data_IF_245455694898
#
_entry.id   IF_245455694898
#
_cell.length_a   1.000
_cell.length_b   1.000
_cell.length_c   1.000
_cell.angle_alpha   90.00
_cell.angle_beta   90.00
_cell.angle_gamma   90.00
#
_symmetry.space_group_name_H-M   'P 1'
#
loop_
_entity.id
_entity.type
_entity.pdbx_description
1 polymer ?
#
# COMPACT_ATOMS: atom_id res chain seq x y z
N UNK A 1 -17.42 34.04 7.58
CA UNK A 1 -18.36 33.10 7.66
C UNK A 1 -18.04 31.72 7.23
N UNK A 2 -17.48 31.86 6.00
CA UNK A 2 -17.26 30.62 5.20
C UNK A 2 -15.73 29.50 5.52
N UNK A 3 -15.01 30.79 6.25
CA UNK A 3 -13.46 29.90 6.40
C UNK A 3 -13.42 28.71 7.56
N UNK A 4 -15.06 28.71 8.47
CA UNK A 4 -15.28 27.69 9.26
C UNK A 4 -15.52 26.55 8.70
N UNK A 5 -16.54 26.35 7.40
CA UNK A 5 -16.99 25.67 7.18
C UNK A 5 -15.90 24.55 6.00
N UNK A 6 -14.84 25.54 5.57
CA UNK A 6 -13.59 24.91 4.55
C UNK A 6 -12.82 24.33 5.65
N UNK A 7 -12.63 24.51 6.95
CA UNK A 7 -11.53 24.07 7.68
C UNK A 7 -12.55 22.64 8.10
N UNK A 8 -13.34 22.59 8.82
CA UNK A 8 -14.57 21.64 8.92
C UNK A 8 -14.62 20.66 8.20
N UNK A 9 -14.66 20.76 6.83
CA UNK A 9 -14.96 19.83 5.31
C UNK A 9 -12.85 19.08 5.19
N UNK A 10 -12.19 20.73 5.69
CA UNK A 10 -10.31 19.82 5.52
C UNK A 10 -10.06 19.15 6.34
N UNK A 11 -10.88 18.94 7.87
CA UNK A 11 -10.61 17.97 9.01
C UNK A 11 -11.25 16.78 8.83
N UNK A 12 -12.88 16.71 7.68
CA UNK A 12 -13.40 15.55 7.48
C UNK A 12 -12.96 14.66 6.40
N UNK A 13 -12.49 15.33 5.24
CA UNK A 13 -11.11 14.76 4.16
C UNK A 13 -9.87 14.01 4.56
N UNK A 14 -9.21 14.80 5.32
CA UNK A 14 -8.02 14.76 6.00
C UNK A 14 -8.32 13.52 6.99
N UNK A 15 -9.17 13.38 7.80
CA UNK A 15 -9.07 12.71 8.66
C UNK A 15 -10.04 11.30 8.31
N UNK A 16 -10.47 11.40 7.12
CA UNK A 16 -10.39 9.86 6.23
C UNK A 16 -9.65 9.46 5.24
N UNK A 17 -8.97 10.34 4.60
CA UNK A 17 -7.63 10.14 3.74
C UNK A 17 -6.92 8.65 4.52
N UNK A 18 -7.06 7.46 3.61
CA UNK A 18 -6.42 6.40 4.04
C UNK A 18 -4.69 6.94 3.06
N UNK A 19 -3.86 7.00 4.03
CA UNK A 19 -2.57 7.18 3.83
C UNK A 19 -1.85 6.31 2.40
N UNK A 20 -2.13 5.30 2.50
CA UNK A 20 -1.78 4.00 1.86
C UNK A 20 -2.95 3.54 1.43
N UNK A 21 -2.75 3.34 -0.11
CA UNK A 21 -4.18 2.76 -1.24
C UNK A 21 -3.55 1.78 -2.23
N UNK A 22 -4.05 0.64 -1.97
CA UNK A 22 -3.32 -0.76 -2.96
C UNK A 22 -4.39 -0.75 -3.76
N UNK A 23 -3.97 -0.42 -4.99
CA UNK A 23 -4.69 -1.23 -5.93
C UNK A 23 -4.51 -2.77 -7.05
N UNK A 24 -4.96 -3.53 -6.60
CA UNK A 24 -4.67 -4.83 -6.98
C UNK A 24 -4.57 -4.82 -8.43
N UNK A 25 -3.94 -5.52 -8.88
CA UNK A 25 -2.39 -6.29 -8.64
C UNK A 25 -1.10 -5.45 -8.46
N UNK A 26 -1.11 -4.73 -8.42
CA UNK A 26 0.17 -3.80 -8.94
C UNK A 26 0.55 -2.82 -8.47
N UNK A 27 -0.83 -1.64 -8.11
CA UNK A 27 -0.73 -0.17 -7.93
C UNK A 27 -0.39 0.17 -6.67
N UNK A 28 0.19 1.12 -6.05
CA UNK A 28 0.01 1.48 -4.80
C UNK A 28 0.09 3.02 -5.10
N UNK A 29 -1.14 3.58 -4.21
CA UNK A 29 -0.78 5.13 -4.04
C UNK A 29 -0.91 5.98 -2.39
N UNK A 30 -0.04 6.31 -2.31
CA UNK A 30 0.26 7.67 -1.33
C UNK A 30 -0.32 8.87 -1.49
N UNK A 31 -1.38 9.37 -0.94
CA UNK A 31 -1.92 10.48 -0.78
C UNK A 31 -1.22 11.59 -0.28
N UNK A 32 -0.90 11.58 0.94
CA UNK A 32 -0.28 12.75 1.21
C UNK A 32 0.66 13.08 0.72
N UNK A 33 1.65 12.46 0.25
CA UNK A 33 3.30 12.56 -0.32
C UNK A 33 3.05 12.54 -1.77
N UNK A 34 1.92 12.01 -2.50
CA UNK A 34 1.51 11.95 -3.91
C UNK A 34 2.84 11.53 -4.33
N UNK A 35 2.59 10.14 -4.07
CA UNK A 35 3.36 9.37 -4.34
C UNK A 35 2.51 7.76 -5.16
N UNK A 36 3.26 7.68 -6.57
CA UNK A 36 2.39 6.19 -6.81
C UNK A 36 3.33 5.29 -7.35
N UNK A 37 3.14 4.12 -6.81
CA UNK A 37 4.21 2.96 -6.96
C UNK A 37 3.87 2.16 -8.11
N UNK A 38 4.66 1.33 -8.87
CA UNK A 38 3.98 0.27 -9.76
C UNK A 38 4.69 -1.01 -9.53
N UNK A 39 4.31 -1.96 -9.24
CA UNK A 39 5.20 -2.97 -9.24
C UNK A 39 4.69 -3.95 -10.21
N UNK A 40 5.84 -4.56 -10.83
CA UNK A 40 6.34 -4.71 -12.51
C UNK A 40 7.07 -6.58 -11.95
N UNK A 41 6.56 -7.40 -12.22
CA UNK A 41 6.81 -8.64 -12.14
C UNK A 41 8.06 -9.53 -13.28
N UNK A 42 9.18 -9.39 -12.95
CA UNK A 42 10.26 -9.80 -13.89
C UNK A 42 10.58 -11.21 -13.76
N UNK A 43 10.11 -11.92 -12.52
CA UNK A 43 10.66 -13.18 -12.89
C UNK A 43 10.14 -13.79 -11.15
N UNK A 44 9.95 -14.84 -10.94
CA UNK A 44 9.42 -15.20 -9.75
C UNK A 44 10.33 -14.91 -8.37
N UNK A 45 11.95 -14.56 -8.64
CA UNK A 45 12.16 -14.04 -7.39
C UNK A 45 13.02 -12.40 -7.86
N UNK A 46 12.08 -11.33 -8.97
CA UNK A 46 12.37 -10.51 -9.24
C UNK A 46 11.47 -9.96 -9.63
N UNK A 47 11.20 -8.24 -9.17
CA UNK A 47 10.34 -7.41 -9.20
C UNK A 47 11.25 -6.12 -9.12
N UNK A 48 10.52 -5.33 -10.44
CA UNK A 48 11.19 -3.87 -10.30
C UNK A 48 9.87 -3.02 -9.88
N UNK A 49 10.10 -2.06 -8.86
CA UNK A 49 9.25 -0.90 -8.56
C UNK A 49 9.76 0.50 -8.73
N UNK A 50 8.35 1.12 -9.84
CA UNK A 50 8.77 2.23 -10.24
C UNK A 50 8.03 2.98 -9.32
N UNK A 51 9.00 4.23 -8.84
CA UNK A 51 8.24 5.56 -7.59
C UNK A 51 8.10 6.52 -8.70
N UNK A 52 6.59 7.00 -8.82
CA UNK A 52 6.04 8.36 -8.97
C UNK A 52 5.88 9.22 -8.23
N UNK A 53 6.77 10.55 -8.75
CA UNK A 53 6.38 11.65 -7.42
C UNK A 53 5.64 12.62 -8.44
N UNK A 54 4.52 12.84 -7.90
CA UNK A 54 3.26 14.22 -8.55
C UNK A 54 3.23 15.45 -7.90
N UNK A 55 2.98 16.91 -8.71
CA UNK A 55 3.11 17.87 -8.46
C UNK A 55 1.23 17.56 -8.35
N UNK A 56 0.40 18.46 -7.07
CA UNK A 56 -1.06 18.76 -7.36
C UNK A 56 -0.56 19.93 -8.01
N UNK A 57 -1.61 20.23 -9.11
CA UNK A 57 -1.85 21.40 -9.81
C UNK A 57 -2.83 21.97 -8.95
N UNK A 58 -2.15 23.98 -8.82
CA UNK A 58 -2.34 24.38 -8.06
C UNK A 58 -2.68 24.76 -6.83
N UNK A 59 -1.47 23.61 -6.14
CA UNK A 59 -1.17 23.24 -5.20
C UNK A 59 -0.13 24.02 -4.76
N UNK A 60 0.90 24.67 -2.90
CA UNK A 60 1.20 24.99 -3.06
C UNK A 60 2.47 24.64 -3.66
N UNK A 61 4.14 25.20 -3.94
CA UNK A 61 5.19 24.94 -4.06
C UNK A 61 5.84 23.95 -2.69
N UNK A 62 5.68 24.29 -1.83
CA UNK A 62 6.10 23.96 -0.66
C UNK A 62 5.30 22.15 0.04
N UNK A 63 4.54 21.97 -0.76
CA UNK A 63 3.96 20.59 -0.75
C UNK A 63 4.55 19.85 -1.93
N UNK A 64 4.97 20.19 -3.00
CA UNK A 64 5.72 19.19 -3.80
C UNK A 64 7.04 19.22 -3.08
N UNK A 65 7.78 20.64 -2.12
CA UNK A 65 9.22 20.69 -1.67
C UNK A 65 9.36 19.08 -0.56
N UNK A 66 8.33 19.49 -0.06
CA UNK A 66 7.88 18.09 1.38
C UNK A 66 7.46 16.56 0.54
N UNK A 67 7.13 16.70 -0.30
CA UNK A 67 7.10 15.68 -0.78
C UNK A 67 8.32 14.86 -1.49
N UNK A 68 8.99 15.61 -2.17
CA UNK A 68 10.28 15.42 -2.13
C UNK A 68 11.70 15.24 -1.55
N UNK A 69 11.45 16.08 -0.71
CA UNK A 69 12.27 15.89 0.52
C UNK A 69 11.80 14.26 1.67
N UNK A 70 10.29 13.56 1.63
CA UNK A 70 10.04 12.61 1.93
C UNK A 70 10.30 11.45 1.29
N UNK A 71 10.17 11.67 -0.21
CA UNK A 71 10.77 10.60 -0.98
C UNK A 71 12.17 10.35 -0.98
N UNK A 72 13.04 11.28 -0.98
CA UNK A 72 14.55 11.06 -0.49
C UNK A 72 14.49 10.38 0.60
N UNK A 73 14.06 10.68 1.66
CA UNK A 73 14.20 10.07 3.08
C UNK A 73 14.07 8.62 3.39
N UNK A 74 12.95 7.83 2.39
CA UNK A 74 12.18 7.00 1.91
C UNK A 74 13.07 5.57 0.94
N UNK A 75 13.53 6.62 -0.02
CA UNK A 75 13.85 5.73 -1.30
C UNK A 75 15.21 6.20 -1.83
N UNK A 76 15.92 7.23 -0.83
CA UNK A 76 17.30 7.30 -1.27
C UNK A 76 18.38 5.72 -1.31
N UNK A 77 19.19 5.54 -2.15
CA UNK A 77 20.41 4.64 -1.97
C UNK A 77 20.65 4.70 -0.16
N UNK A 78 20.71 5.87 0.62
CA UNK A 78 21.36 5.93 1.53
C UNK A 78 20.32 5.96 2.63
N UNK A 79 19.35 5.89 2.30
CA UNK A 79 17.97 5.74 3.53
C UNK A 79 18.07 4.23 3.98
N UNK A 80 18.06 4.44 5.46
CA UNK A 80 17.50 3.37 6.70
C UNK A 80 16.77 2.50 6.21
N UNK A 81 15.40 3.74 5.68
CA UNK A 81 13.80 2.76 5.50
C UNK A 81 13.95 1.62 4.40
N UNK A 82 14.29 2.46 3.10
CA UNK A 82 14.75 1.51 2.13
C UNK A 82 15.25 0.54 2.39
N UNK A 83 15.63 0.76 2.71
CA UNK A 83 17.10 -0.96 3.25
C UNK A 83 16.58 -1.76 4.13
N UNK A 84 15.88 -1.02 4.85
CA UNK A 84 15.46 -2.28 5.98
C UNK A 84 14.07 -3.01 4.94
N UNK A 85 13.26 -2.26 4.28
CA UNK A 85 12.26 -2.98 3.68
C UNK A 85 12.93 -3.90 2.11
N UNK A 86 13.81 -3.76 1.70
CA UNK A 86 14.30 -4.60 0.59
C UNK A 86 15.05 -5.60 1.17
N UNK A 87 15.48 -5.69 2.60
CA UNK A 87 16.22 -6.69 2.96
C UNK A 87 15.15 -7.69 3.53
N UNK A 88 13.96 -7.28 4.39
CA UNK A 88 12.59 -8.01 4.80
C UNK A 88 12.10 -8.29 3.47
N UNK A 89 12.25 -7.79 1.99
CA UNK A 89 11.77 -8.39 0.60
C UNK A 89 12.65 -10.05 0.35
N UNK A 90 14.09 -9.20 0.53
CA UNK A 90 14.91 -10.59 0.34
C UNK A 90 14.90 -12.18 1.35
N UNK A 91 14.64 -11.28 2.42
CA UNK A 91 14.72 -12.85 3.42
C UNK A 91 13.35 -13.52 3.42
N UNK A 92 12.21 -12.74 2.73
CA UNK A 92 10.72 -13.68 2.81
C UNK A 92 10.80 -14.48 1.22
N UNK A 93 11.64 -13.51 0.28
CA UNK A 93 11.75 -14.71 -0.49
C UNK A 93 12.84 -15.52 -0.30
N UNK A 94 14.00 -15.99 0.03
CA UNK A 94 14.33 -16.54 0.28
C UNK A 94 14.11 -17.83 2.08
N UNK A 95 13.07 -17.36 2.64
CA UNK A 95 11.95 -18.21 2.86
C UNK A 95 11.39 -19.20 2.50
N UNK A 96 10.25 -18.22 1.25
CA UNK A 96 9.64 -18.82 0.42
C UNK A 96 10.06 -20.34 -0.43
N UNK A 97 11.57 -19.66 -0.75
CA UNK A 97 12.14 -20.97 -1.10
C UNK A 97 12.84 -22.25 -0.58
N UNK A 98 12.67 -22.11 0.76
CA UNK A 98 12.99 -22.92 1.96
C UNK A 98 11.85 -24.14 1.88
N UNK A 99 10.84 -23.57 1.38
CA UNK A 99 9.73 -24.52 1.58
C UNK A 99 9.46 -25.03 3.27
N UNK A 100 10.33 -24.56 3.80
CA UNK A 100 9.71 -24.61 5.19
C UNK A 100 8.28 -24.45 5.85
N UNK A 101 7.22 -24.06 5.18
CA UNK A 101 5.88 -24.31 5.54
C UNK A 101 5.41 -24.01 4.33
N UNK A 102 4.34 -24.70 4.26
CA UNK A 102 3.11 -25.56 3.10
C UNK A 102 1.88 -24.24 3.77
N UNK A 103 2.08 -23.45 4.71
CA UNK A 103 0.46 -23.06 4.87
C UNK A 103 0.94 -21.32 5.82
N UNK A 104 0.45 -20.15 5.24
CA UNK A 104 0.19 -19.00 5.91
C UNK A 104 -1.02 -19.21 6.54
N UNK A 105 -0.88 -18.42 7.90
CA UNK A 105 -1.85 -17.59 8.62
C UNK A 105 -2.39 -16.36 8.92
N UNK A 106 -3.48 -16.03 8.03
CA UNK A 106 -4.25 -14.69 7.94
C UNK A 106 -5.24 -14.80 8.74
N UNK A 107 -5.40 -14.99 10.00
CA UNK A 107 -6.61 -15.32 10.38
C UNK A 107 -7.12 -14.29 11.59
N UNK A 108 -5.83 -13.49 11.74
CA UNK A 108 -6.49 -12.40 12.75
C UNK A 108 -7.14 -11.25 12.49
N UNK A 109 -8.31 -11.66 13.26
CA UNK A 109 -9.56 -10.43 13.30
C UNK A 109 -10.25 -11.23 11.77
N UNK A 110 -10.18 -12.63 11.81
CA UNK A 110 -11.32 -13.02 10.81
C UNK A 110 -12.46 -13.01 10.82
N UNK A 111 -13.36 -12.48 10.14
CA UNK A 111 -14.89 -12.48 10.18
C UNK A 111 -15.58 -13.29 8.91
N UNK A 112 -16.11 -14.29 9.28
CA UNK A 112 -17.18 -14.82 7.94
C UNK A 112 -17.99 -14.01 7.27
N UNK A 113 -18.41 -13.13 7.72
CA UNK A 113 -19.25 -11.97 6.84
C UNK A 113 -18.01 -11.18 6.21
N UNK A 114 -16.87 -11.00 6.12
CA UNK A 114 -16.10 -10.48 5.10
C UNK A 114 -16.22 -10.56 3.55
N UNK A 115 -16.64 -12.13 3.07
CA UNK A 115 -16.62 -12.82 2.10
C UNK A 115 -17.96 -11.97 1.24
N UNK A 116 -19.29 -11.73 1.82
CA UNK A 116 -19.81 -10.97 1.56
C UNK A 116 -20.53 -9.41 1.16
N UNK A 117 -19.24 -8.65 1.83
CA UNK A 117 -19.18 -7.56 1.79
C UNK A 117 -18.11 -6.73 1.07
N UNK A 118 -19.17 -6.14 -0.47
CA UNK A 118 -18.49 -5.31 -1.21
C UNK A 118 -17.11 -4.29 -0.62
N UNK A 119 -17.61 -3.64 0.68
CA UNK A 119 -16.87 -2.62 1.24
C UNK A 119 -16.92 -2.64 2.53
N UNK A 120 -15.74 -3.18 3.39
CA UNK A 120 -15.22 -3.78 4.32
C UNK A 120 -14.65 -2.29 5.14
N UNK A 121 -14.57 -2.05 6.02
CA UNK A 121 -14.06 -1.57 7.33
C UNK A 121 -13.47 -1.89 8.08
N UNK A 122 -12.16 -2.21 8.68
CA UNK A 122 -12.03 -3.47 9.97
C UNK A 122 -10.71 -2.01 10.60
N UNK A 123 -10.27 -3.18 12.04
CA UNK A 123 -9.32 -2.55 12.50
C UNK A 123 -8.01 -2.70 11.72
N UNK A 124 -7.39 -1.63 12.28
CA UNK A 124 -5.75 -1.49 10.88
C UNK A 124 -5.15 -2.90 11.52
N UNK A 125 -5.43 -3.58 12.50
CA UNK A 125 -4.38 -4.31 12.94
C UNK A 125 -4.93 -6.05 12.18
N UNK A 126 -6.11 -5.84 11.42
CA UNK A 126 -6.68 -6.70 11.16
C UNK A 126 -5.94 -7.59 9.91
N UNK A 127 -5.95 -8.23 9.76
CA UNK A 127 -5.65 -9.36 8.26
C UNK A 127 -6.17 -9.33 7.32
N UNK A 128 -7.41 -8.99 6.97
CA UNK A 128 -8.25 -8.95 6.26
C UNK A 128 -7.80 -8.12 4.45
N UNK A 129 -6.88 -7.35 4.28
CA UNK A 129 -6.35 -6.90 3.46
C UNK A 129 -5.30 -7.70 2.73
N UNK A 130 -4.58 -8.62 3.92
CA UNK A 130 -3.61 -9.90 3.12
C UNK A 130 -5.23 -10.53 2.47
N UNK A 131 -5.81 -11.29 3.27
CA UNK A 131 -7.40 -12.11 2.57
C UNK A 131 -7.28 -11.75 1.73
N UNK A 132 -7.69 -10.41 1.69
CA UNK A 132 -8.58 -9.74 0.03
C UNK A 132 -7.77 -9.76 -1.33
N UNK A 133 -6.13 -9.78 -0.97
CA UNK A 133 -5.16 -10.04 -2.16
C UNK A 133 -5.37 -11.04 -2.52
N UNK A 134 -5.17 -12.38 -1.54
CA UNK A 134 -4.97 -13.43 -1.82
C UNK A 134 -6.56 -13.93 -2.69
N UNK A 135 -7.66 -13.96 -1.87
CA UNK A 135 -8.81 -13.98 -2.70
C UNK A 135 -8.33 -13.29 -4.28
N UNK A 136 -8.70 -11.71 -4.14
CA UNK A 136 -7.81 -11.23 -5.74
C UNK A 136 -7.17 -11.96 -6.75
N UNK A 137 -6.58 -12.17 -6.18
CA UNK A 137 -4.95 -13.35 -6.48
C UNK A 137 -6.01 -14.54 -7.47
N UNK A 138 -6.69 -14.88 -6.88
CA UNK A 138 -7.32 -16.22 -6.84
C UNK A 138 -8.22 -16.38 -8.31
N UNK A 139 -8.92 -14.95 -8.16
CA UNK A 139 -9.67 -14.94 -9.28
C UNK A 139 -9.06 -14.51 -10.56
N UNK A 140 -7.98 -13.60 -10.12
CA UNK A 140 -7.33 -13.33 -11.77
C UNK A 140 -6.36 -14.45 -12.33
N UNK A 141 -6.42 -15.44 -11.58
CA UNK A 141 -5.43 -16.70 -12.16
C UNK A 141 -6.40 -17.95 -12.74
N UNK A 142 -7.79 -17.51 -12.36
CA UNK A 142 -9.00 -18.12 -12.58
C UNK A 142 -9.13 -19.33 -11.75
N UNK A 143 -8.87 -19.28 -10.28
CA UNK A 143 -8.34 -20.78 -9.19
C UNK A 143 -9.60 -20.51 -8.22
N UNK A 144 -10.66 -19.29 -8.83
CA UNK A 144 -11.79 -19.28 -7.74
C UNK A 144 -13.09 -20.40 -8.26
N UNK A 145 -13.73 -21.26 -7.72
CA UNK A 145 -14.75 -22.11 -7.98
C UNK A 145 -15.98 -21.61 -8.03
#
# INVERSE_FOLDING_TARGET
>A
SDVCSSDLRAKEILGDVRHNTVYFPNIMVKGPIQTLRVFKPIAANKTLVESWTFRLVGAPDKLLERTLMYNRLINAPTSVVGHDDLEMYERAQEALHSRGTSWINVARLYDPAEKDQKNVVVNGTSEMQMRAQFRAWLKYMGLEA
#
